data_IF_396762503343
#
_entry.id   IF_396762503343
#
_cell.length_a   1.000
_cell.length_b   1.000
_cell.length_c   1.000
_cell.angle_alpha   90.00
_cell.angle_beta   90.00
_cell.angle_gamma   90.00
#
_symmetry.space_group_name_H-M   'P 1'
#
loop_
_entity.id
_entity.type
_entity.pdbx_description
1 polymer ?
#
# COMPACT_ATOMS: atom_id res chain seq x y z
N UNK A 1 -3.32 13.55 22.77
CA UNK A 1 -4.06 12.62 21.72
C UNK A 1 -3.20 12.76 20.46
N UNK A 2 -2.66 11.33 20.61
CA UNK A 2 -1.74 10.87 19.54
C UNK A 2 -2.97 10.41 18.38
N UNK A 3 -2.56 11.30 17.36
CA UNK A 3 -3.45 10.99 16.46
C UNK A 3 -3.55 9.91 16.10
N UNK A 4 -4.56 8.49 16.04
CA UNK A 4 -4.57 6.86 15.30
C UNK A 4 -4.21 7.52 13.65
N UNK A 5 -4.51 8.37 13.10
CA UNK A 5 -4.27 8.84 11.83
C UNK A 5 -3.52 9.17 10.85
N UNK A 6 -2.48 7.80 10.80
CA UNK A 6 -1.11 8.10 10.09
C UNK A 6 -0.22 6.81 10.99
N UNK A 7 -0.74 6.04 12.09
CA UNK A 7 0.31 4.81 12.65
C UNK A 7 0.04 3.45 11.18
N UNK A 8 1.00 2.92 11.20
CA UNK A 8 1.29 1.64 10.41
C UNK A 8 0.26 0.87 11.29
N UNK A 9 -0.37 0.17 10.57
CA UNK A 9 -1.67 -1.04 10.52
C UNK A 9 -1.21 -2.22 10.87
N UNK A 10 -1.54 -3.28 11.44
CA UNK A 10 -0.91 -4.78 10.99
C UNK A 10 -2.03 -5.80 10.63
N UNK A 11 -1.92 -6.28 9.52
CA UNK A 11 -2.87 -7.42 9.02
C UNK A 11 -3.44 -8.06 9.93
N UNK A 12 -4.80 -8.65 10.16
CA UNK A 12 -5.07 -9.72 10.55
C UNK A 12 -5.99 -10.46 9.58
N UNK A 13 -5.19 -11.62 9.04
CA UNK A 13 -5.37 -12.68 7.69
C UNK A 13 -6.29 -13.28 8.14
N UNK A 14 -6.46 -14.26 9.33
CA UNK A 14 -7.29 -14.90 10.16
C UNK A 14 -8.70 -13.94 10.45
N UNK A 15 -9.80 -14.62 10.33
CA UNK A 15 -10.94 -13.78 10.69
C UNK A 15 -10.87 -13.86 12.33
N UNK A 16 -11.17 -12.95 12.85
CA UNK A 16 -11.30 -12.76 14.13
C UNK A 16 -12.72 -11.89 14.68
N UNK A 17 -13.57 -12.73 15.74
CA UNK A 17 -15.11 -11.97 15.97
C UNK A 17 -14.60 -10.78 16.52
N UNK A 18 -15.93 -9.93 16.24
CA UNK A 18 -15.95 -8.98 16.79
C UNK A 18 -17.23 -8.78 17.95
N UNK A 19 -16.89 -8.57 19.05
CA UNK A 19 -18.19 -8.19 20.15
C UNK A 19 -18.93 -7.16 19.87
N UNK A 20 -20.29 -7.81 19.42
CA UNK A 20 -21.37 -7.12 19.19
C UNK A 20 -21.96 -6.57 20.39
N UNK A 21 -22.12 -5.01 20.80
CA UNK A 21 -22.97 -4.18 21.62
C UNK A 21 -25.08 -4.21 20.56
N UNK A 22 -25.56 -4.54 21.32
CA UNK A 22 -27.22 -4.09 20.66
C UNK A 22 -27.49 -5.37 20.26
N UNK A 23 -28.30 -5.31 19.06
CA UNK A 23 -28.79 -6.20 17.72
C UNK A 23 -28.58 -5.55 16.66
N UNK A 24 -27.91 -6.89 15.56
CA UNK A 24 -28.02 -6.31 14.44
C UNK A 24 -29.25 -6.92 13.86
N UNK A 25 -29.38 -5.91 12.34
CA UNK A 25 -30.88 -6.29 11.81
C UNK A 25 -30.58 -7.96 11.28
N UNK A 26 -31.84 -8.58 11.49
CA UNK A 26 -31.94 -10.40 10.74
C UNK A 26 -31.25 -10.11 9.21
N UNK A 27 -31.56 -9.25 8.29
CA UNK A 27 -31.56 -9.03 7.07
C UNK A 27 -30.12 -8.59 6.46
N UNK A 28 -29.34 -8.42 7.55
CA UNK A 28 -27.93 -7.95 7.50
C UNK A 28 -27.25 -8.57 7.36
N UNK A 29 -27.12 -9.79 5.98
CA UNK A 29 -26.09 -10.89 5.73
C UNK A 29 -24.90 -10.12 4.16
N UNK A 30 -23.57 -10.43 4.42
CA UNK A 30 -23.04 -10.35 3.64
C UNK A 30 -21.81 -9.89 3.89
N UNK A 31 -21.03 -8.81 3.20
CA UNK A 31 -19.53 -8.55 3.50
C UNK A 31 -19.53 -6.41 3.55
N UNK A 32 -19.39 -5.68 4.65
CA UNK A 32 -18.40 -4.92 3.79
C UNK A 32 -16.97 -4.92 3.83
N UNK A 33 -16.91 -4.55 2.44
CA UNK A 33 -15.29 -3.70 2.05
C UNK A 33 -15.22 -2.91 2.24
N UNK A 34 -14.06 -2.10 2.99
CA UNK A 34 -13.13 -0.93 2.96
C UNK A 34 -11.65 -0.76 2.88
N UNK A 35 -11.41 0.10 1.90
CA UNK A 35 -9.94 0.64 1.54
C UNK A 35 -9.98 1.69 1.95
N UNK A 36 -8.19 2.05 2.59
CA UNK A 36 -7.78 3.05 3.43
C UNK A 36 -6.30 2.49 3.20
N UNK A 37 -5.51 4.01 3.73
CA UNK A 37 -3.76 3.64 4.20
C UNK A 37 -4.01 2.78 5.36
N UNK A 38 -2.65 2.00 5.04
CA UNK A 38 -2.47 1.08 6.44
C UNK A 38 -1.23 0.94 6.60
N UNK A 39 -0.29 1.60 5.67
CA UNK A 39 1.45 1.55 6.04
C UNK A 39 2.22 2.34 5.66
N UNK A 40 2.01 3.56 6.51
CA UNK A 40 2.45 5.24 6.45
C UNK A 40 4.18 5.07 6.53
N UNK A 41 4.86 3.68 7.11
CA UNK A 41 6.37 3.50 6.75
C UNK A 41 7.11 2.44 6.15
N UNK A 42 8.14 2.66 4.98
CA UNK A 42 8.27 1.09 4.88
C UNK A 42 10.14 1.14 5.34
N UNK A 43 10.83 0.52 5.83
CA UNK A 43 12.34 0.76 6.76
C UNK A 43 12.31 1.42 7.61
N UNK A 44 13.19 2.62 6.97
CA UNK A 44 13.81 4.21 7.64
C UNK A 44 13.39 5.12 6.71
N UNK A 45 11.78 4.47 5.64
CA UNK A 45 11.46 6.01 4.57
C UNK A 45 9.66 5.82 5.37
N UNK A 46 9.37 7.52 5.12
CA UNK A 46 8.22 7.78 5.90
C UNK A 46 6.68 8.15 4.62
N UNK A 47 6.41 8.27 4.75
CA UNK A 47 5.45 9.21 3.62
C UNK A 47 4.82 10.03 4.20
N UNK A 48 4.83 11.29 3.72
CA UNK A 48 4.42 12.67 3.32
C UNK A 48 2.90 13.24 3.94
N UNK A 49 2.19 12.10 3.47
CA UNK A 49 0.59 12.91 3.30
C UNK A 49 0.02 11.39 3.55
N UNK A 50 -1.18 11.78 4.40
CA UNK A 50 -1.88 10.81 4.47
C UNK A 50 -2.71 9.97 3.49
N UNK A 51 -2.76 10.17 1.92
CA UNK A 51 -3.18 9.71 0.90
C UNK A 51 -2.29 8.67 0.53
N UNK A 52 -1.25 8.81 0.75
CA UNK A 52 0.08 8.20 0.42
C UNK A 52 0.39 6.35 0.55
N UNK A 53 -0.45 6.37 1.90
CA UNK A 53 -0.05 4.89 2.98
C UNK A 53 -0.28 4.25 1.91
N UNK A 54 0.39 2.30 2.05
CA UNK A 54 -0.13 1.37 1.01
C UNK A 54 -1.33 1.19 1.85
N UNK A 55 -2.38 0.65 1.10
CA UNK A 55 -3.68 -0.14 0.96
C UNK A 55 -3.79 -0.88 2.12
N UNK A 56 -4.52 -1.05 2.91
CA UNK A 56 -5.23 -2.04 4.04
C UNK A 56 -6.50 -1.99 3.64
N UNK A 57 -6.43 -3.31 3.14
CA UNK A 57 -8.30 -3.83 2.97
C UNK A 57 -8.70 -4.42 4.08
N UNK A 58 -9.40 -3.80 5.01
CA UNK A 58 -10.65 -4.19 6.21
C UNK A 58 -11.86 -4.85 5.51
N UNK A 59 -12.27 -5.96 5.71
CA UNK A 59 -13.80 -6.67 5.82
C UNK A 59 -14.45 -6.90 6.95
N UNK A 60 -15.57 -6.98 6.72
CA UNK A 60 -16.54 -7.00 7.61
C UNK A 60 -17.56 -7.76 7.62
N UNK A 61 -17.64 -9.43 7.68
CA UNK A 61 -18.68 -10.01 7.62
C UNK A 61 -19.46 -10.45 8.80
N UNK A 62 -21.23 -10.15 8.28
CA UNK A 62 -22.29 -10.27 8.77
C UNK A 62 -22.76 -11.16 8.70
N UNK A 63 -22.64 -12.22 9.36
CA UNK A 63 -23.55 -13.52 9.32
C UNK A 63 -24.79 -13.86 10.69
N UNK A 64 -26.12 -14.50 10.41
CA UNK A 64 -26.35 -14.51 11.50
C UNK A 64 -26.60 -13.76 12.90
N UNK A 65 -26.27 -12.52 12.64
CA UNK A 65 -26.09 -11.62 13.84
C UNK A 65 -24.89 -11.22 14.69
N UNK A 66 -23.63 -12.44 14.04
CA UNK A 66 -22.61 -12.52 14.43
C UNK A 66 -21.57 -11.41 13.34
N UNK A 67 -20.10 -10.98 13.76
CA UNK A 67 -19.70 -9.92 13.03
C UNK A 67 -18.16 -10.62 12.85
N UNK A 68 -17.69 -10.93 12.19
CA UNK A 68 -16.07 -11.78 11.50
C UNK A 68 -15.74 -10.24 10.67
N UNK A 69 -14.61 -9.96 11.50
CA UNK A 69 -13.55 -8.67 11.00
C UNK A 69 -11.91 -9.67 10.47
N UNK A 70 -11.31 -9.19 9.39
CA UNK A 70 -10.24 -9.53 8.86
C UNK A 70 -9.63 -8.16 7.93
N UNK A 71 -8.06 -8.10 7.74
CA UNK A 71 -7.33 -7.05 7.63
C UNK A 71 -6.21 -7.98 6.18
N UNK A 72 -6.23 -7.28 5.38
CA UNK A 72 -4.75 -7.75 4.35
C UNK A 72 -4.33 -6.47 3.49
N UNK A 73 -3.17 -6.08 3.89
CA UNK A 73 -2.57 -5.20 2.66
C UNK A 73 -2.65 -5.59 1.19
N UNK A 74 -2.75 -4.80 0.66
CA UNK A 74 -3.48 -4.88 -1.14
C UNK A 74 -1.96 -5.06 -2.07
N UNK A 75 -1.06 -6.32 -2.23
CA UNK A 75 -0.10 -6.53 -2.75
C UNK A 75 -0.18 -5.55 -3.97
N UNK A 76 -0.12 -4.77 -4.36
CA UNK A 76 -0.03 -3.72 -5.59
C UNK A 76 1.46 -4.11 -6.00
N UNK A 77 2.13 -3.25 -6.64
CA UNK A 77 2.90 -3.34 -7.27
C UNK A 77 3.84 -2.32 -6.88
N UNK A 78 3.37 -1.02 -6.09
CA UNK A 78 4.23 -0.37 -5.05
C UNK A 78 4.12 -1.05 -3.89
N UNK A 79 3.30 -1.64 -3.62
CA UNK A 79 3.87 -2.71 -2.18
C UNK A 79 4.46 -3.75 -2.84
N UNK A 80 4.93 -4.50 -3.50
CA UNK A 80 6.03 -5.35 -3.37
C UNK A 80 7.32 -4.17 -3.84
N UNK A 81 6.87 -3.41 -4.64
CA UNK A 81 8.36 -3.07 -5.11
C UNK A 81 9.37 -2.40 -3.62
N UNK A 82 8.19 -1.33 -2.70
CA UNK A 82 8.58 -0.73 -1.72
C UNK A 82 9.28 -2.04 -0.35
N UNK A 83 8.42 -2.81 -0.56
CA UNK A 83 8.89 -4.09 0.55
C UNK A 83 9.95 -4.71 0.11
N UNK A 84 10.24 -5.25 -1.15
CA UNK A 84 11.10 -5.41 -1.33
C UNK A 84 12.73 -4.73 -1.69
N UNK A 85 12.78 -3.65 -1.27
CA UNK A 85 13.39 -2.31 -1.30
C UNK A 85 13.97 -2.20 0.00
N UNK A 86 12.89 -2.52 1.02
CA UNK A 86 12.75 -1.99 2.28
C UNK A 86 12.68 -0.32 2.65
N UNK A 87 12.49 0.27 1.04
CA UNK A 87 11.86 1.60 1.48
C UNK A 87 11.17 2.19 0.81
N UNK A 88 10.53 3.27 0.55
CA UNK A 88 9.75 4.18 -0.59
C UNK A 88 10.23 3.92 -1.61
N UNK A 89 10.09 3.43 -2.59
CA UNK A 89 10.60 3.37 -4.34
C UNK A 89 9.77 3.56 -5.26
N UNK A 90 8.80 4.38 -5.54
CA UNK A 90 7.56 4.69 -6.02
C UNK A 90 7.51 5.95 -5.23
N UNK A 91 7.06 6.95 -6.53
CA UNK A 91 6.14 8.75 -5.73
C UNK A 91 4.98 8.25 -5.57
N UNK A 92 4.26 8.89 -4.95
CA UNK A 92 3.03 8.80 -4.54
C UNK A 92 2.30 10.47 -4.51
N UNK A 93 1.19 10.60 -4.17
CA UNK A 93 0.58 12.29 -4.03
C UNK A 93 1.06 13.33 -3.18
N UNK A 94 1.79 12.74 -2.43
CA UNK A 94 2.29 13.60 -1.66
C UNK A 94 4.14 13.36 -1.23
N UNK A 95 4.40 12.05 -1.69
CA UNK A 95 5.98 11.64 -1.13
C UNK A 95 6.87 11.57 -2.69
N UNK A 96 7.06 12.67 -3.05
CA UNK A 96 8.27 12.15 -4.55
C UNK A 96 9.57 11.46 -3.78
N UNK A 97 9.94 10.70 -4.57
CA UNK A 97 11.27 9.65 -4.61
C UNK A 97 11.71 10.04 -5.75
N UNK A 98 13.06 10.99 -5.18
CA UNK A 98 14.26 11.27 -6.51
C UNK A 98 15.15 9.71 -7.02
N UNK A 99 14.58 9.79 -8.10
CA UNK A 99 15.60 8.31 -8.41
C UNK A 99 16.87 7.96 -8.51
N UNK A 100 17.34 7.58 -7.93
CA UNK A 100 19.17 7.14 -7.74
C UNK A 100 19.73 7.87 -8.81
N UNK A 101 20.70 9.07 -8.93
CA UNK A 101 21.27 9.52 -9.55
C UNK A 101 22.14 8.89 -10.57
N UNK A 102 22.58 7.79 -9.60
CA UNK A 102 23.72 7.12 -11.18
C UNK A 102 22.73 5.94 -11.68
N UNK A 103 21.65 5.36 -11.44
CA UNK A 103 20.69 4.93 -12.09
C UNK A 103 20.15 5.65 -13.71
N UNK A 104 20.47 6.95 -13.29
CA UNK A 104 19.72 7.82 -14.16
C UNK A 104 20.82 8.54 -14.91
N UNK A 105 22.11 8.01 -14.83
CA UNK A 105 23.45 8.31 -15.63
C UNK A 105 23.88 7.70 -16.50
N UNK A 106 23.36 6.04 -15.50
CA UNK A 106 23.59 5.31 -16.77
C UNK A 106 22.84 4.48 -17.66
N UNK A 107 21.43 5.35 -17.59
CA UNK A 107 20.41 4.63 -18.53
C UNK A 107 20.47 6.02 -19.40
N UNK A 108 21.12 6.86 -19.55
CA UNK A 108 21.15 7.86 -20.00
C UNK A 108 22.36 7.80 -21.52
N UNK A 109 23.45 7.34 -20.36
CA UNK A 109 24.66 6.61 -21.57
C UNK A 109 24.12 5.33 -22.16
N UNK A 110 23.42 4.72 -21.67
CA UNK A 110 22.77 3.30 -22.20
C UNK A 110 22.28 3.58 -23.96
N UNK A 111 21.35 4.64 -23.29
CA UNK A 111 20.14 5.10 -24.56
C UNK A 111 21.12 6.04 -25.43
N UNK A 112 22.22 6.71 -25.01
CA UNK A 112 23.06 6.90 -25.82
C UNK A 112 24.18 6.12 -26.88
N UNK A 113 24.76 5.48 -26.36
CA UNK A 113 25.16 4.36 -26.93
C UNK A 113 24.55 3.68 -28.06
N UNK A 114 22.97 3.03 -27.64
CA UNK A 114 22.37 2.39 -28.77
C UNK A 114 21.56 3.24 -29.83
N UNK A 115 21.62 5.02 -29.27
CA UNK A 115 21.40 5.39 -30.17
C UNK A 115 22.50 6.07 -31.45
N UNK A 116 23.47 6.01 -31.11
CA UNK A 116 25.17 6.02 -32.24
C UNK A 116 24.98 4.65 -32.44
N UNK A 117 24.99 3.54 -32.20
CA UNK A 117 25.38 2.42 -32.96
C UNK A 117 24.34 2.11 -34.01
N UNK A 118 22.49 2.37 -33.75
CA UNK A 118 22.14 2.73 -34.79
C UNK A 118 21.64 4.02 -35.93
N UNK A 119 22.74 5.14 -35.28
CA UNK A 119 23.15 5.99 -36.45
C UNK A 119 24.41 5.45 -37.15
N UNK A 120 24.69 4.74 -36.94
CA UNK A 120 26.19 3.98 -37.48
C UNK A 120 25.50 2.60 -38.48
N UNK A 121 24.53 2.37 -38.12
CA UNK A 121 24.11 1.29 -39.23
C UNK A 121 23.64 1.86 -40.52
N UNK A 122 23.32 3.05 -41.22
CA UNK A 122 23.20 3.53 -42.16
C UNK A 122 23.80 4.45 -42.93
#
# INVERSE_FOLDING_TARGET
>A
MQSILGKNGSETPEPVGAEVKGSLPVWLQGTLIRNGPGLFSVGSSQYNHWFDGLSLIHSFTFCNGEVSYRSKFLKSDTYKRNIQADRIMVSEFGTMIYPDPCKNIFSRYRAHQLQVQFLSSW
#
